data_IF_458525011292
#
_entry.id   IF_458525011292
#
_cell.length_a   1.000
_cell.length_b   1.000
_cell.length_c   1.000
_cell.angle_alpha   90.00
_cell.angle_beta   90.00
_cell.angle_gamma   90.00
#
_symmetry.space_group_name_H-M   'P 1'
#
loop_
_entity.id
_entity.type
_entity.pdbx_description
1 polymer ?
#
# COMPACT_ATOMS: atom_id res chain seq x y z
N UNK A 1 -13.98 62.86 48.43
CA UNK A 1 -14.92 62.74 48.23
C UNK A 1 -15.03 62.16 45.93
N UNK A 2 -14.71 62.98 45.45
CA UNK A 2 -14.32 62.68 44.01
C UNK A 2 -13.73 61.24 43.61
N UNK A 3 -12.92 60.77 44.14
CA UNK A 3 -11.91 59.27 43.79
C UNK A 3 -13.47 58.81 44.52
N UNK A 4 -13.91 58.73 45.09
CA UNK A 4 -15.16 56.93 45.50
C UNK A 4 -16.34 57.03 44.47
N UNK A 5 -16.58 58.14 43.61
CA UNK A 5 -17.20 58.32 43.04
C UNK A 5 -16.90 57.96 41.28
N UNK A 6 -16.12 58.36 40.81
CA UNK A 6 -15.30 57.57 40.26
C UNK A 6 -14.56 55.97 39.84
N UNK A 7 -14.82 55.13 41.19
CA UNK A 7 -14.23 53.92 41.87
C UNK A 7 -15.90 53.79 41.38
N UNK A 8 -16.56 54.10 41.96
CA UNK A 8 -18.49 53.23 41.99
C UNK A 8 -18.84 53.53 40.60
N UNK A 9 -18.81 54.57 39.52
CA UNK A 9 -18.89 54.52 37.90
C UNK A 9 -18.20 53.97 37.46
N UNK A 10 -17.25 53.29 37.47
CA UNK A 10 -16.38 52.56 36.84
C UNK A 10 -16.58 51.02 37.46
N UNK A 11 -17.05 50.34 38.64
CA UNK A 11 -17.51 49.34 39.07
C UNK A 11 -18.68 49.39 38.24
N UNK A 12 -19.90 49.77 38.53
CA UNK A 12 -21.14 50.38 37.55
C UNK A 12 -21.18 50.07 36.48
N UNK A 13 -20.29 50.33 35.36
CA UNK A 13 -19.73 50.54 33.90
C UNK A 13 -19.96 48.45 33.98
N UNK A 14 -18.28 47.96 34.34
CA UNK A 14 -18.03 46.61 34.36
C UNK A 14 -19.05 46.08 34.91
N UNK A 15 -20.52 46.05 36.00
CA UNK A 15 -21.34 45.29 36.15
C UNK A 15 -22.30 45.68 34.65
N UNK A 16 -23.03 46.80 34.10
CA UNK A 16 -23.56 46.51 32.94
C UNK A 16 -23.30 46.48 31.59
N UNK A 17 -21.42 46.00 31.18
CA UNK A 17 -20.78 45.15 30.69
C UNK A 17 -21.35 43.55 31.04
N UNK A 18 -21.96 43.88 31.84
CA UNK A 18 -21.81 41.82 31.85
C UNK A 18 -20.61 40.97 32.48
N UNK A 19 -19.63 42.00 33.28
CA UNK A 19 -18.32 41.74 33.84
C UNK A 19 -18.86 41.53 34.86
N UNK A 20 -19.22 40.46 35.26
CA UNK A 20 -19.50 39.78 36.77
C UNK A 20 -18.20 38.49 36.81
N UNK A 21 -18.40 38.77 38.57
CA UNK A 21 -17.26 38.24 38.59
C UNK A 21 -17.40 36.30 38.20
N UNK A 22 -17.10 36.02 37.67
CA UNK A 22 -17.19 34.89 36.98
C UNK A 22 -15.86 33.83 37.58
N UNK A 23 -16.41 33.15 38.94
CA UNK A 23 -15.67 32.53 39.88
C UNK A 23 -15.27 30.84 38.70
N UNK A 24 -14.60 30.72 37.95
CA UNK A 24 -14.38 29.88 36.98
C UNK A 24 -14.25 28.53 38.40
N UNK A 25 -15.05 27.90 38.27
CA UNK A 25 -15.59 26.31 39.42
C UNK A 25 -15.26 25.37 38.26
N UNK A 26 -14.16 24.84 38.75
CA UNK A 26 -13.83 23.44 37.83
C UNK A 26 -14.69 22.38 38.45
N UNK A 27 -15.11 21.48 37.01
CA UNK A 27 -15.80 20.23 36.85
C UNK A 27 -15.69 19.25 37.91
N UNK A 28 -16.53 19.10 38.31
CA UNK A 28 -16.06 17.26 38.98
C UNK A 28 -16.10 16.46 38.40
N UNK A 29 -14.66 15.58 38.29
CA UNK A 29 -13.63 14.84 37.89
C UNK A 29 -14.79 13.27 37.22
N UNK A 30 -14.75 13.41 35.78
CA UNK A 30 -15.11 12.13 35.43
C UNK A 30 -14.97 10.99 35.91
N UNK A 31 -16.12 10.07 36.03
CA UNK A 31 -15.89 8.41 36.48
C UNK A 31 -14.97 8.05 35.01
N UNK A 32 -14.27 6.71 36.22
CA UNK A 32 -13.23 6.28 34.99
C UNK A 32 -14.15 5.32 34.33
N UNK A 33 -13.67 4.91 32.82
CA UNK A 33 -14.26 3.65 32.49
C UNK A 33 -13.50 2.36 33.25
N UNK A 34 -14.73 1.52 32.93
CA UNK A 34 -13.93 0.09 33.39
C UNK A 34 -13.17 -0.34 31.80
N UNK A 35 -12.05 -1.15 32.25
CA UNK A 35 -11.14 -2.17 31.60
C UNK A 35 -11.73 -2.94 30.61
N UNK A 36 -11.77 -2.84 29.55
CA UNK A 36 -11.89 -3.49 28.74
C UNK A 36 -11.29 -5.32 28.51
N UNK A 37 -11.96 -6.34 28.58
CA UNK A 37 -11.14 -7.08 29.11
C UNK A 37 -10.44 -7.48 27.78
N UNK A 38 -9.29 -8.26 28.26
CA UNK A 38 -8.51 -8.94 27.21
C UNK A 38 -8.98 -9.92 26.28
N UNK A 39 -9.15 -9.57 25.10
CA UNK A 39 -9.64 -10.85 23.94
C UNK A 39 -8.22 -11.22 23.35
N UNK A 40 -7.92 -12.96 23.60
CA UNK A 40 -6.64 -13.24 22.48
C UNK A 40 -8.44 -13.59 21.30
N UNK A 41 -7.27 -13.04 20.20
CA UNK A 41 -7.76 -13.49 18.50
C UNK A 41 -6.58 -13.94 17.83
N UNK A 42 -6.69 -15.19 17.51
CA UNK A 42 -6.09 -15.84 16.46
C UNK A 42 -6.11 -15.50 15.03
N UNK A 43 -4.99 -14.46 15.00
CA UNK A 43 -4.73 -13.93 13.64
C UNK A 43 -4.42 -14.76 12.46
N UNK A 44 -4.99 -15.13 11.80
CA UNK A 44 -4.34 -15.76 10.17
C UNK A 44 -3.27 -15.48 9.63
N UNK A 45 -2.23 -16.14 9.32
CA UNK A 45 -1.03 -16.31 9.02
C UNK A 45 -0.76 -15.14 7.99
N UNK A 46 0.47 -14.02 8.26
CA UNK A 46 0.53 -13.48 7.25
C UNK A 46 0.55 -13.87 5.75
N UNK A 47 -0.08 -13.62 5.03
CA UNK A 47 0.17 -13.84 3.27
C UNK A 47 1.87 -13.64 3.19
N UNK A 48 2.48 -14.69 2.66
CA UNK A 48 3.55 -14.55 2.49
C UNK A 48 3.66 -13.59 0.87
N UNK A 49 3.67 -13.02 0.53
CA UNK A 49 3.89 -12.34 -0.92
C UNK A 49 5.01 -12.62 -1.75
N UNK A 50 5.01 -14.16 -1.86
CA UNK A 50 5.75 -14.70 -2.71
C UNK A 50 6.15 -14.52 -4.03
N UNK A 51 6.01 -13.10 -4.22
CA UNK A 51 6.35 -12.37 -5.61
C UNK A 51 7.37 -11.07 -5.09
N UNK A 52 8.07 -11.26 -5.15
CA UNK A 52 9.84 -10.41 -5.42
C UNK A 52 8.52 -9.24 -6.57
N UNK A 53 9.03 -8.02 -6.99
CA UNK A 53 8.77 -7.14 -7.32
C UNK A 53 10.26 -7.49 -8.82
N UNK A 54 9.58 -7.62 -9.86
CA UNK A 54 10.34 -7.79 -11.29
C UNK A 54 10.42 -6.03 -11.62
N UNK A 55 11.97 -5.81 -11.89
CA UNK A 55 12.21 -4.03 -12.11
C UNK A 55 12.47 -3.94 -13.77
N UNK A 56 11.31 -3.55 -14.31
CA UNK A 56 11.89 -3.62 -15.31
C UNK A 56 12.54 -2.13 -15.69
N UNK A 57 13.24 -2.40 -17.08
CA UNK A 57 13.34 -3.31 -18.25
C UNK A 57 14.19 -4.58 -17.77
N UNK A 58 13.24 -5.68 -18.87
CA UNK A 58 14.17 -7.00 -18.56
C UNK A 58 14.90 -7.32 -20.11
N UNK A 59 16.16 -7.27 -19.87
CA UNK A 59 17.53 -6.94 -20.70
C UNK A 59 17.74 -8.89 -21.01
N UNK A 60 17.79 -9.23 -22.32
CA UNK A 60 17.85 -10.66 -22.73
C UNK A 60 19.51 -10.59 -22.68
N UNK A 61 20.22 -11.08 -22.30
CA UNK A 61 21.84 -11.32 -22.29
C UNK A 61 22.65 -12.01 -23.70
N UNK A 62 21.99 -12.82 -24.08
CA UNK A 62 22.42 -13.84 -25.43
C UNK A 62 21.11 -14.73 -26.02
N UNK A 63 20.66 -14.63 -26.95
CA UNK A 63 20.01 -15.47 -27.67
C UNK A 63 20.75 -16.96 -28.12
N UNK A 64 21.58 -17.31 -27.54
CA UNK A 64 22.25 -18.53 -27.39
C UNK A 64 21.60 -19.33 -26.52
N UNK A 65 21.66 -18.56 -25.21
CA UNK A 65 20.85 -18.84 -24.34
C UNK A 65 19.55 -19.86 -23.71
N UNK A 66 18.93 -19.25 -25.10
CA UNK A 66 17.51 -20.00 -24.96
C UNK A 66 17.44 -21.42 -25.41
N UNK A 67 16.21 -21.99 -24.61
CA UNK A 67 16.36 -23.39 -24.82
C UNK A 67 15.02 -23.05 -25.60
N UNK A 68 15.03 -24.69 -26.66
CA UNK A 68 13.72 -24.65 -27.98
C UNK A 68 13.35 -25.95 -27.88
N UNK A 69 11.99 -26.51 -27.62
CA UNK A 69 11.46 -27.35 -27.84
C UNK A 69 11.45 -28.19 -29.22
N UNK A 70 11.51 -29.70 -29.77
CA UNK A 70 11.60 -30.70 -30.50
C UNK A 70 11.04 -29.62 -31.83
N UNK A 71 11.80 -29.97 -32.89
CA UNK A 71 10.97 -29.05 -34.03
C UNK A 71 9.62 -29.89 -34.50
N UNK A 72 9.06 -29.01 -35.10
CA UNK A 72 7.26 -29.60 -35.37
C UNK A 72 7.46 -29.12 -36.95
N UNK A 73 6.94 -30.10 -37.44
CA UNK A 73 6.69 -29.56 -38.88
C UNK A 73 5.00 -29.48 -38.63
N UNK A 74 4.10 -28.42 -39.28
CA UNK A 74 3.06 -27.91 -39.22
C UNK A 74 2.93 -28.01 -41.17
N UNK A 75 1.57 -28.77 -41.22
CA UNK A 75 0.76 -28.37 -42.39
C UNK A 75 -0.17 -27.67 -42.59
N UNK A 76 -0.41 -26.81 -43.91
CA UNK A 76 -1.70 -26.24 -44.21
C UNK A 76 -3.00 -27.08 -43.98
N UNK A 77 -3.92 -26.67 -44.09
CA UNK A 77 -5.37 -27.22 -43.83
C UNK A 77 -5.33 -28.57 -45.23
N UNK A 78 -4.88 -28.14 -46.65
CA UNK A 78 -4.99 -28.92 -47.51
C UNK A 78 -3.77 -29.90 -48.08
N UNK A 79 -2.95 -29.53 -46.91
CA UNK A 79 -1.66 -30.58 -47.08
C UNK A 79 -0.70 -30.16 -47.44
N UNK A 80 -0.71 -28.81 -48.70
CA UNK A 80 0.04 -28.74 -50.25
C UNK A 80 1.30 -27.56 -49.06
N UNK A 81 1.22 -27.16 -48.74
CA UNK A 81 2.39 -26.53 -47.68
C UNK A 81 2.91 -26.93 -46.69
N UNK A 82 4.21 -27.21 -46.39
CA UNK A 82 4.54 -27.45 -44.73
C UNK A 82 5.28 -26.50 -44.75
N UNK A 83 5.57 -26.70 -42.93
CA UNK A 83 6.91 -25.27 -42.54
C UNK A 83 7.33 -26.36 -41.30
N UNK A 84 8.53 -26.23 -41.02
CA UNK A 84 8.87 -26.79 -40.06
C UNK A 84 9.37 -25.34 -39.18
N UNK A 85 9.33 -25.62 -38.01
CA UNK A 85 9.47 -24.21 -36.57
C UNK A 85 10.01 -24.97 -35.87
N UNK A 86 10.85 -24.56 -34.73
CA UNK A 86 11.21 -24.92 -33.52
C UNK A 86 11.28 -24.09 -32.28
N UNK A 87 9.42 -24.25 -31.40
CA UNK A 87 9.06 -23.33 -30.60
C UNK A 87 9.88 -22.92 -29.52
N UNK A 88 10.13 -21.79 -28.79
CA UNK A 88 10.78 -21.34 -27.51
C UNK A 88 10.29 -22.42 -26.89
N UNK A 89 11.57 -22.98 -25.93
CA UNK A 89 11.03 -23.00 -24.70
C UNK A 89 11.21 -22.57 -23.18
N UNK A 90 12.30 -21.53 -23.08
CA UNK A 90 12.79 -20.79 -22.09
C UNK A 90 13.77 -19.67 -23.06
N UNK A 91 13.70 -18.99 -22.08
CA UNK A 91 14.31 -17.58 -22.28
C UNK A 91 14.73 -17.43 -21.06
N UNK A 92 16.01 -16.85 -20.35
CA UNK A 92 16.60 -16.09 -19.24
C UNK A 92 16.91 -14.86 -19.31
N UNK A 93 15.99 -14.02 -18.65
CA UNK A 93 16.54 -12.44 -18.88
C UNK A 93 16.87 -11.72 -17.31
N UNK A 94 17.61 -10.78 -17.52
CA UNK A 94 18.58 -9.74 -16.42
C UNK A 94 17.00 -8.41 -16.33
N UNK A 95 16.74 -8.04 -14.87
CA UNK A 95 16.00 -7.75 -14.67
C UNK A 95 17.18 -5.93 -14.12
N UNK A 96 16.49 -4.71 -14.60
CA UNK A 96 16.67 -3.22 -14.10
C UNK A 96 17.89 -3.63 -12.68
N UNK A 97 17.86 -4.62 -11.68
CA UNK A 97 18.42 -4.61 -10.86
C UNK A 97 19.63 -5.92 -10.54
N UNK A 98 19.61 -6.25 -11.84
CA UNK A 98 20.61 -7.50 -12.01
C UNK A 98 19.77 -8.78 -11.82
N UNK A 99 18.76 -8.94 -11.35
CA UNK A 99 18.19 -10.33 -10.95
C UNK A 99 17.81 -10.79 -12.35
N UNK A 100 17.88 -12.33 -12.45
CA UNK A 100 17.84 -13.29 -13.06
C UNK A 100 15.81 -13.97 -12.87
N UNK A 101 15.55 -13.26 -14.43
CA UNK A 101 14.09 -14.19 -14.87
C UNK A 101 14.11 -14.69 -15.75
N UNK A 102 13.31 -16.03 -15.41
CA UNK A 102 13.26 -16.92 -16.16
C UNK A 102 11.80 -17.59 -17.07
N UNK A 103 11.61 -17.16 -17.95
CA UNK A 103 10.57 -17.35 -19.04
C UNK A 103 10.34 -18.56 -19.28
N UNK A 104 9.20 -19.22 -18.91
CA UNK A 104 9.19 -20.76 -19.58
C UNK A 104 7.94 -20.61 -20.12
N UNK A 105 7.89 -21.30 -21.54
CA UNK A 105 7.09 -21.59 -22.29
C UNK A 105 6.67 -23.02 -22.71
N UNK A 106 5.30 -23.28 -22.89
CA UNK A 106 4.54 -24.56 -23.10
C UNK A 106 4.97 -24.93 -24.12
N UNK A 107 4.83 -26.58 -24.47
CA UNK A 107 5.28 -27.14 -25.37
C UNK A 107 3.78 -27.00 -26.45
N UNK A 108 4.34 -26.36 -27.82
CA UNK A 108 3.11 -26.64 -28.65
C UNK A 108 2.59 -27.87 -28.85
N UNK A 109 1.09 -28.24 -29.31
CA UNK A 109 0.41 -28.98 -29.43
C UNK A 109 0.77 -29.12 -30.87
#
# INVERSE_FOLDING_TARGET
MSKDLTAALDALTREAAGLTSRVDRSLPAAKGAPAIPARAGTGKPAATSGGGAIASPLTEPSYDARLWHPATTIYSSDGLFSATRTPLKQITMTDANGATVVLNFAAPP
#
